data_IF_423308502562
#
_entry.id   IF_423308502562
#
_cell.length_a   1.000
_cell.length_b   1.000
_cell.length_c   1.000
_cell.angle_alpha   90.00
_cell.angle_beta   90.00
_cell.angle_gamma   90.00
#
_symmetry.space_group_name_H-M   'P 1'
#
loop_
_entity.id
_entity.type
_entity.pdbx_description
1 polymer ?
#
# COMPACT_ATOMS: atom_id res chain seq x y z
N UNK A 1 -34.74 -17.05 34.23
CA UNK A 1 -34.98 -17.21 32.98
C UNK A 1 -35.65 -16.02 32.21
N UNK A 2 -34.98 -15.48 31.50
CA UNK A 2 -34.12 -16.01 30.12
C UNK A 2 -33.00 -14.43 30.06
N UNK A 3 -31.84 -14.38 29.88
CA UNK A 3 -31.06 -13.41 29.39
C UNK A 3 -31.45 -13.18 27.82
N UNK A 4 -31.99 -12.05 27.07
CA UNK A 4 -31.70 -11.84 26.02
C UNK A 4 -30.22 -11.32 25.65
N UNK A 5 -29.35 -12.49 24.71
CA UNK A 5 -27.91 -11.90 24.34
C UNK A 5 -28.54 -11.32 23.43
N UNK A 6 -27.99 -9.52 23.21
CA UNK A 6 -27.56 -9.18 22.55
C UNK A 6 -26.76 -9.34 20.83
N UNK A 7 -26.76 -9.92 19.97
CA UNK A 7 -26.31 -10.21 19.15
C UNK A 7 -25.37 -9.33 18.64
N UNK A 8 -24.11 -9.39 18.88
CA UNK A 8 -23.38 -8.06 18.35
C UNK A 8 -22.86 -8.71 17.27
N UNK A 9 -23.41 -8.44 16.17
CA UNK A 9 -22.97 -8.62 14.72
C UNK A 9 -22.10 -7.40 14.55
N UNK A 10 -20.53 -8.15 14.69
CA UNK A 10 -19.13 -7.45 14.39
C UNK A 10 -19.73 -7.10 12.81
N UNK A 11 -20.42 -5.71 12.44
CA UNK A 11 -20.57 -5.08 10.90
C UNK A 11 -18.89 -5.00 10.60
N UNK A 12 -18.47 -5.75 10.07
CA UNK A 12 -17.28 -6.07 9.02
C UNK A 12 -17.80 -5.24 8.15
N UNK A 13 -17.64 -3.72 7.97
CA UNK A 13 -17.80 -3.05 6.85
C UNK A 13 -17.30 -3.75 5.67
N UNK A 14 -17.61 -4.48 4.72
CA UNK A 14 -17.07 -4.67 3.29
C UNK A 14 -16.71 -3.51 2.57
N UNK A 15 -15.58 -2.57 2.79
CA UNK A 15 -15.73 -1.36 1.80
C UNK A 15 -15.99 -1.88 0.56
N UNK A 16 -16.61 -1.08 -0.57
CA UNK A 16 -17.19 -1.27 -1.64
C UNK A 16 -16.26 -1.71 -2.79
N UNK A 17 -15.28 -2.95 -2.26
CA UNK A 17 -14.24 -3.18 -3.19
C UNK A 17 -15.25 -3.87 -4.71
N UNK A 18 -14.73 -3.81 -5.77
CA UNK A 18 -14.83 -4.36 -6.85
C UNK A 18 -15.28 -5.91 -7.02
N UNK A 19 -16.38 -6.39 -7.56
CA UNK A 19 -17.03 -7.85 -6.79
C UNK A 19 -15.99 -8.47 -8.61
N UNK A 20 -16.11 -9.92 -8.22
CA UNK A 20 -16.10 -10.78 -9.88
C UNK A 20 -14.42 -11.12 -10.13
N UNK A 21 -14.41 -11.26 -11.68
CA UNK A 21 -13.02 -11.38 -12.20
C UNK A 21 -12.66 -10.17 -12.91
N UNK A 22 -12.93 -9.23 -12.95
CA UNK A 22 -12.26 -7.94 -13.58
C UNK A 22 -11.13 -7.30 -13.06
N UNK A 23 -9.94 -6.79 -13.78
CA UNK A 23 -9.10 -6.74 -13.38
C UNK A 23 -9.16 -5.97 -12.03
N UNK A 24 -10.05 -4.96 -11.92
CA UNK A 24 -9.98 -4.21 -10.47
C UNK A 24 -9.95 -4.62 -9.41
N UNK A 25 -11.35 -5.87 -9.30
CA UNK A 25 -11.83 -7.06 -8.55
C UNK A 25 -10.42 -7.63 -7.86
N UNK A 26 -9.81 -8.36 -8.71
CA UNK A 26 -8.51 -8.93 -8.74
C UNK A 26 -7.36 -8.59 -8.47
N UNK A 27 -6.95 -7.63 -8.25
CA UNK A 27 -6.21 -6.34 -8.08
C UNK A 27 -6.17 -5.56 -6.50
N UNK A 28 -8.09 -5.75 -6.08
CA UNK A 28 -8.13 -5.45 -5.09
C UNK A 28 -8.20 -6.42 -3.75
N UNK A 29 -8.37 -7.61 -4.13
CA UNK A 29 -8.25 -9.16 -3.66
C UNK A 29 -6.50 -9.29 -3.23
N UNK A 30 -6.25 -8.96 -4.68
CA UNK A 30 -4.33 -9.73 -4.38
C UNK A 30 -3.79 -8.22 -3.24
N UNK A 31 -3.63 -7.28 -3.83
CA UNK A 31 -3.33 -6.01 -2.41
C UNK A 31 -3.82 -5.93 -0.92
N UNK A 32 -5.00 -6.64 -0.57
CA UNK A 32 -5.35 -7.09 0.65
C UNK A 32 -4.44 -7.89 1.02
N UNK A 33 -4.58 -9.28 0.23
CA UNK A 33 -3.84 -10.49 0.39
C UNK A 33 -2.36 -10.42 1.29
N UNK A 34 -1.65 -9.48 0.12
CA UNK A 34 -0.50 -9.52 -0.10
C UNK A 34 -0.07 -8.34 1.28
N UNK A 35 -0.72 -7.36 1.36
CA UNK A 35 -0.38 -6.46 2.54
C UNK A 35 -1.07 -7.48 4.15
N UNK A 36 -1.78 -8.42 4.05
CA UNK A 36 -2.19 -9.06 5.83
C UNK A 36 -1.03 -10.27 5.67
N UNK A 37 -0.50 -10.79 4.42
CA UNK A 37 0.39 -12.08 4.42
C UNK A 37 1.21 -11.25 5.90
N UNK A 38 1.99 -12.34 6.61
CA UNK A 38 3.08 -12.40 7.48
C UNK A 38 4.52 -12.05 6.54
N UNK A 39 5.40 -11.64 6.99
CA UNK A 39 6.70 -11.39 6.34
C UNK A 39 7.71 -13.19 6.91
N UNK A 40 8.32 -12.93 5.38
CA UNK A 40 8.74 -14.56 5.77
C UNK A 40 9.90 -15.14 6.82
N UNK A 41 10.31 -13.97 7.64
CA UNK A 41 11.13 -14.34 9.00
C UNK A 41 9.71 -15.35 10.02
N UNK A 42 8.38 -15.09 9.40
CA UNK A 42 7.78 -15.88 10.54
C UNK A 42 7.68 -17.36 9.21
N UNK A 43 8.14 -18.56 9.40
CA UNK A 43 8.45 -19.77 8.92
C UNK A 43 7.35 -20.40 7.73
N UNK A 44 6.50 -19.70 8.03
CA UNK A 44 4.56 -20.35 7.18
C UNK A 44 4.81 -19.40 6.11
N UNK A 45 4.91 -18.51 6.05
CA UNK A 45 4.34 -17.17 4.92
C UNK A 45 5.06 -17.26 3.27
N UNK A 46 6.10 -18.06 2.82
CA UNK A 46 6.91 -17.49 1.82
C UNK A 46 5.63 -17.97 0.33
N UNK A 47 4.48 -18.69 0.79
CA UNK A 47 3.89 -19.12 -0.60
C UNK A 47 2.70 -17.84 -1.35
N UNK A 48 2.33 -17.06 -0.40
CA UNK A 48 1.05 -16.28 -1.43
C UNK A 48 1.68 -14.87 -1.52
N UNK A 49 2.21 -14.44 -1.31
CA UNK A 49 2.99 -13.36 -1.48
C UNK A 49 3.88 -12.91 -3.19
N UNK A 50 3.92 -14.42 -3.51
CA UNK A 50 4.69 -14.18 -4.98
C UNK A 50 3.91 -14.31 -5.76
N UNK A 51 2.65 -15.05 -5.28
CA UNK A 51 1.34 -15.93 -6.09
C UNK A 51 0.18 -14.18 -6.09
N UNK A 52 0.05 -13.18 -5.53
CA UNK A 52 -0.10 -12.12 -5.66
C UNK A 52 0.30 -11.00 -6.83
N UNK A 53 1.96 -11.01 -6.69
CA UNK A 53 2.44 -10.16 -7.32
C UNK A 53 2.42 -9.45 -8.46
N UNK A 54 2.27 -10.91 -9.10
CA UNK A 54 1.78 -11.62 -10.91
C UNK A 54 0.26 -10.35 -11.03
N UNK A 55 -0.36 -10.81 -10.46
CA UNK A 55 -1.77 -10.37 -10.33
C UNK A 55 -1.60 -9.11 -10.07
N UNK A 56 -1.22 -8.50 -9.13
CA UNK A 56 -0.89 -6.59 -9.24
C UNK A 56 -0.81 -6.30 -10.29
N UNK A 57 0.66 -6.69 -10.44
CA UNK A 57 1.38 -5.71 -11.66
C UNK A 57 0.48 -6.02 -12.84
N UNK A 58 0.22 -7.09 -13.34
CA UNK A 58 -0.48 -7.47 -14.76
C UNK A 58 -2.16 -6.36 -14.44
N UNK A 59 -2.65 -6.76 -13.67
CA UNK A 59 -3.75 -5.75 -13.71
C UNK A 59 -3.51 -4.26 -13.19
N UNK A 60 -2.86 -3.74 -12.47
CA UNK A 60 -2.88 -2.31 -12.52
C UNK A 60 -2.04 -1.99 -14.18
N UNK A 61 -1.31 -3.09 -15.02
CA UNK A 61 -0.97 -2.20 -16.22
C UNK A 61 -1.81 -2.40 -17.15
N UNK A 62 -2.95 -3.32 -17.46
CA UNK A 62 -4.23 -3.80 -18.13
C UNK A 62 -5.26 -2.61 -17.65
N UNK A 63 -5.20 -2.21 -16.70
CA UNK A 63 -6.59 -1.36 -16.34
C UNK A 63 -6.28 -0.01 -15.13
N UNK A 64 -6.08 1.11 -16.12
CA UNK A 64 -5.76 2.65 -15.17
C UNK A 64 -6.96 2.57 -13.93
N UNK A 65 -7.57 2.01 -13.84
CA UNK A 65 -8.58 2.01 -12.67
C UNK A 65 -8.33 1.03 -11.61
N UNK A 66 -8.03 -0.47 -11.79
CA UNK A 66 -6.90 -0.96 -11.25
C UNK A 66 -5.97 -0.86 -10.31
N UNK A 67 -4.98 0.13 -11.43
CA UNK A 67 -3.80 1.08 -10.89
C UNK A 67 -4.30 1.77 -9.49
N UNK A 68 -5.26 2.56 -10.14
CA UNK A 68 -6.08 3.64 -8.97
C UNK A 68 -6.44 3.20 -7.39
N UNK A 69 -7.15 1.96 -7.51
CA UNK A 69 -7.76 1.34 -6.43
C UNK A 69 -6.14 0.57 -5.92
N UNK A 70 -5.26 0.21 -6.29
CA UNK A 70 -4.44 -0.71 -6.18
C UNK A 70 -3.52 0.41 -5.34
N UNK A 71 -3.27 1.60 -5.75
CA UNK A 71 -2.90 2.49 -5.13
C UNK A 71 -3.67 3.54 -3.63
N UNK A 72 -4.95 3.14 -3.80
CA UNK A 72 -6.02 3.50 -3.02
C UNK A 72 -5.56 2.78 -1.61
N UNK A 73 -5.73 1.54 -2.25
CA UNK A 73 -5.59 0.49 -0.72
C UNK A 73 -4.42 0.61 -0.09
N UNK A 74 -3.17 0.82 -0.61
CA UNK A 74 -1.75 0.97 -0.27
C UNK A 74 -1.73 2.34 0.60
N UNK A 75 -2.58 3.58 0.10
CA UNK A 75 -2.75 4.18 1.28
C UNK A 75 -3.39 4.07 2.30
N UNK A 76 -4.48 3.22 2.47
CA UNK A 76 -4.84 2.94 3.69
C UNK A 76 -4.10 2.05 4.33
N UNK A 77 -3.63 1.07 3.69
CA UNK A 77 -3.03 0.16 4.87
C UNK A 77 -1.57 1.02 4.85
N UNK A 78 -0.92 2.21 4.37
CA UNK A 78 0.29 2.48 5.06
C UNK A 78 -0.53 3.44 6.36
N UNK A 79 -1.55 3.90 6.59
CA UNK A 79 -2.09 4.70 7.68
C UNK A 79 -2.30 4.62 8.90
N UNK A 80 -1.92 5.36 9.91
CA UNK A 80 -1.25 5.04 11.32
C UNK A 80 -2.46 3.73 12.14
N UNK A 81 -3.81 3.57 11.52
CA UNK A 81 -4.25 2.65 12.26
C UNK A 81 -3.49 1.15 12.25
N UNK A 82 -2.80 1.10 11.20
CA UNK A 82 -2.21 -0.26 11.37
C UNK A 82 -1.01 -0.37 12.21
N UNK A 83 -0.38 0.48 13.63
CA UNK A 83 0.34 0.19 14.34
C UNK A 83 0.20 -1.45 15.15
N UNK A 84 -0.62 -1.98 15.26
CA UNK A 84 -0.79 -3.03 15.97
C UNK A 84 -0.36 -4.33 14.84
N UNK A 85 -0.01 -4.01 13.54
CA UNK A 85 0.11 -5.24 12.71
C UNK A 85 1.35 -4.40 11.64
N UNK A 86 2.74 -4.59 12.37
CA UNK A 86 3.87 -3.76 11.52
C UNK A 86 4.21 -4.50 10.01
N UNK A 87 3.91 -5.72 9.70
CA UNK A 87 4.17 -6.63 8.35
C UNK A 87 3.08 -5.60 7.73
N UNK A 88 2.03 -4.96 7.58
CA UNK A 88 0.83 -4.84 7.38
C UNK A 88 1.33 -3.03 6.06
N UNK A 89 2.11 -2.35 6.89
CA UNK A 89 3.14 -0.92 6.23
C UNK A 89 4.01 -1.29 5.54
N UNK A 90 4.98 -2.47 5.82
CA UNK A 90 5.82 -2.92 5.12
C UNK A 90 5.57 -3.71 3.82
N UNK A 91 4.65 -4.00 3.65
CA UNK A 91 4.54 -5.04 2.95
C UNK A 91 3.79 -3.89 1.64
N UNK A 92 2.96 -2.71 1.88
CA UNK A 92 2.42 -1.81 1.87
C UNK A 92 3.51 -1.06 1.27
N UNK A 93 4.68 -0.55 1.41
CA UNK A 93 6.25 -0.04 1.11
C UNK A 93 6.86 -1.15 -0.43
N UNK A 94 6.34 -2.23 -0.08
CA UNK A 94 7.25 -3.21 -0.52
C UNK A 94 6.31 -3.06 -2.39
N UNK A 95 5.33 -2.84 -2.20
CA UNK A 95 4.03 -2.54 -3.53
C UNK A 95 4.44 -1.54 -3.71
N UNK A 96 4.64 -0.47 -3.44
CA UNK A 96 5.27 1.08 -3.89
C UNK A 96 6.11 0.66 -4.83
N UNK A 97 7.40 0.11 -4.18
CA UNK A 97 8.64 0.17 -5.12
C UNK A 97 8.14 -0.71 -6.33
N UNK A 98 7.43 -1.88 -5.98
CA UNK A 98 7.65 -2.86 -7.46
C UNK A 98 6.42 -1.86 -7.95
N UNK A 99 5.86 -1.27 -8.13
CA UNK A 99 4.32 -0.53 -8.64
C UNK A 99 5.05 0.52 -9.68
N UNK A 100 5.89 1.16 -8.86
CA UNK A 100 6.54 2.47 -9.13
C UNK A 100 7.48 1.95 -10.51
N UNK A 101 8.11 0.78 -10.50
CA UNK A 101 8.79 0.10 -11.30
C UNK A 101 8.09 -0.52 -12.49
N UNK A 102 6.71 -1.33 -11.95
CA UNK A 102 6.06 -1.67 -12.84
C UNK A 102 4.96 -1.95 -12.02
N UNK A 103 3.52 -1.09 -12.79
CA UNK A 103 3.69 -1.03 -14.58
C UNK A 103 4.24 0.76 -14.36
N UNK A 104 5.12 0.91 -13.20
CA UNK A 104 5.57 2.93 -13.46
C UNK A 104 4.63 4.18 -13.58
N UNK A 105 4.58 4.52 -14.42
CA UNK A 105 3.53 5.87 -14.63
C UNK A 105 2.06 5.49 -14.49
N UNK A 106 1.62 4.43 -14.57
CA UNK A 106 0.55 3.98 -14.54
C UNK A 106 -0.20 3.82 -13.42
N UNK A 107 0.69 3.19 -12.88
CA UNK A 107 0.31 3.57 -11.22
C UNK A 107 0.86 5.17 -10.64
N UNK A 108 1.87 5.41 -10.74
CA UNK A 108 2.86 6.16 -10.02
C UNK A 108 1.79 7.63 -10.45
N UNK A 109 1.14 7.98 -11.53
CA UNK A 109 -0.24 9.33 -11.69
C UNK A 109 -1.22 9.12 -10.30
N UNK A 110 -1.48 7.97 -9.62
CA UNK A 110 -2.46 7.72 -8.93
C UNK A 110 -1.38 8.08 -7.21
N UNK A 111 -0.31 8.77 -7.13
CA UNK A 111 0.14 9.50 -5.90
C UNK A 111 -0.05 10.63 -5.80
N UNK A 112 -1.42 10.82 -5.36
CA UNK A 112 -1.81 11.86 -5.11
C UNK A 112 -1.63 12.85 -3.97
N UNK A 113 -2.09 13.96 -3.76
CA UNK A 113 -1.69 15.02 -2.65
C UNK A 113 -1.91 14.11 -1.32
N UNK A 114 -3.49 12.92 -1.39
CA UNK A 114 -3.80 12.58 -0.62
C UNK A 114 -2.75 11.48 0.14
N UNK A 115 -2.33 10.61 -0.70
CA UNK A 115 -1.03 9.93 -0.74
C UNK A 115 0.07 10.44 -0.52
N UNK A 116 0.60 11.17 -0.99
CA UNK A 116 1.84 12.09 -0.47
C UNK A 116 1.60 12.71 1.13
N UNK A 117 -0.02 13.13 1.45
CA UNK A 117 -0.25 13.22 3.35
C UNK A 117 0.28 12.28 4.19
N UNK A 118 -0.25 10.74 3.40
CA UNK A 118 -0.16 9.80 3.97
C UNK A 118 1.13 9.45 4.23
N UNK A 119 2.20 9.07 3.56
CA UNK A 119 3.79 9.22 3.33
C UNK A 119 4.54 9.96 4.24
N UNK A 120 3.63 11.29 4.28
CA UNK A 120 4.41 12.22 5.37
C UNK A 120 4.45 12.31 6.68
N UNK A 121 2.81 11.71 6.68
CA UNK A 121 2.38 11.45 8.20
C UNK A 121 3.32 10.26 8.94
N UNK A 122 3.57 8.74 7.97
CA UNK A 122 4.15 7.80 8.73
C UNK A 122 5.42 8.54 8.77
N UNK A 123 6.29 9.48 7.51
CA UNK A 123 7.81 9.39 8.08
C UNK A 123 7.80 10.42 9.48
N UNK A 124 6.91 11.13 9.81
CA UNK A 124 7.15 12.14 10.90
C UNK A 124 6.80 11.69 12.00
N UNK A 125 5.39 10.33 12.28
CA UNK A 125 4.76 9.97 13.66
C UNK A 125 4.82 8.47 13.39
N UNK A 126 5.04 7.56 12.47
CA UNK A 126 5.34 5.82 12.60
C UNK A 126 6.15 6.07 14.07
N UNK A 127 5.66 5.05 15.03
CA UNK A 127 6.83 4.53 16.08
C UNK A 127 7.52 3.52 15.94
N UNK A 128 6.92 3.08 14.48
CA UNK A 128 8.19 1.68 14.22
C UNK A 128 9.12 2.39 13.50
N UNK A 129 10.41 2.45 13.89
CA UNK A 129 11.43 3.05 13.26
C UNK A 129 11.68 2.08 12.40
N UNK A 130 11.65 0.73 12.00
CA UNK A 130 12.07 0.39 11.02
C UNK A 130 11.53 0.19 9.84
N UNK A 131 9.88 0.52 9.81
CA UNK A 131 9.07 1.24 8.84
C UNK A 131 9.61 2.40 8.69
N UNK A 132 9.68 3.23 9.22
CA UNK A 132 9.93 4.73 9.04
C UNK A 132 11.34 5.19 8.44
N UNK A 133 12.15 3.97 8.49
CA UNK A 133 13.46 4.18 7.88
C UNK A 133 13.05 3.24 6.26
N UNK A 134 12.51 1.92 6.48
CA UNK A 134 12.59 1.83 5.42
C UNK A 134 11.27 2.47 4.21
N UNK A 135 10.45 3.30 4.67
CA UNK A 135 9.84 4.43 3.68
C UNK A 135 10.69 5.61 3.14
N UNK A 136 11.67 5.76 4.65
CA UNK A 136 12.47 6.90 4.11
C UNK A 136 13.43 6.63 2.32
N UNK A 137 13.91 4.74 2.85
CA UNK A 137 14.96 4.55 1.82
C UNK A 137 14.12 4.22 0.49
N UNK A 138 13.12 3.79 0.93
CA UNK A 138 12.40 3.52 -0.57
C UNK A 138 11.85 5.01 -1.35
N UNK A 139 11.44 6.11 -1.08
CA UNK A 139 11.47 7.42 -1.41
C UNK A 139 12.28 7.98 -1.72
N UNK A 140 13.98 7.85 -1.13
CA UNK A 140 15.44 8.28 -1.40
C UNK A 140 15.80 7.51 -2.83
N UNK A 141 15.43 6.45 -2.79
CA UNK A 141 15.25 5.72 -4.09
C UNK A 141 14.76 6.02 -5.08
N UNK A 142 13.09 6.53 -5.19
CA UNK A 142 12.72 6.45 -6.17
C UNK A 142 13.28 7.92 -6.41
N UNK A 143 13.46 8.69 -5.22
CA UNK A 143 14.02 10.91 -5.59
C UNK A 143 15.25 10.36 -6.88
N UNK A 144 16.15 9.66 -6.12
CA UNK A 144 17.47 9.08 -7.35
C UNK A 144 16.98 9.16 -8.38
N UNK A 145 15.90 7.56 -8.68
CA UNK A 145 16.51 6.37 -9.78
C UNK A 145 15.34 7.54 -10.68
N UNK A 146 14.16 7.95 -10.20
CA UNK A 146 13.11 8.46 -10.76
C UNK A 146 12.51 9.57 -10.91
N UNK A 147 13.63 10.50 -10.77
CA UNK A 147 13.51 12.24 -10.83
C UNK A 147 12.90 12.33 -12.31
N UNK A 148 12.99 11.41 -13.90
CA UNK A 148 12.02 12.13 -14.78
C UNK A 148 10.84 11.87 -14.52
N UNK A 149 9.84 11.01 -13.46
CA UNK A 149 8.69 11.26 -13.61
C UNK A 149 8.26 11.60 -12.91
N UNK A 150 7.51 12.93 -14.14
CA UNK A 150 6.82 13.83 -13.51
C UNK A 150 5.59 13.38 -12.82
N UNK A 151 5.20 12.40 -12.58
CA UNK A 151 3.92 12.12 -11.99
C UNK A 151 4.05 11.99 -10.31
N UNK A 152 5.82 12.02 -9.83
CA UNK A 152 6.37 12.04 -8.83
C UNK A 152 6.93 13.48 -8.28
N UNK A 153 5.96 14.55 -8.75
CA UNK A 153 7.12 15.73 -8.52
C UNK A 153 6.92 16.18 -6.99
N UNK A 154 5.51 16.10 -6.69
CA UNK A 154 4.59 16.38 -5.70
C UNK A 154 5.47 15.48 -4.51
N UNK A 155 5.41 14.24 -4.32
CA UNK A 155 6.11 13.50 -3.66
C UNK A 155 8.03 13.81 -3.66
N UNK A 156 8.28 14.35 -4.41
CA UNK A 156 9.72 14.73 -4.56
C UNK A 156 10.43 16.21 -3.95
N UNK A 157 9.39 16.93 -3.74
CA UNK A 157 9.04 18.35 -3.44
C UNK A 157 8.58 18.33 -1.82
N UNK A 158 7.59 17.22 -1.41
CA UNK A 158 7.79 16.55 0.13
C UNK A 158 9.54 16.35 0.56
N UNK A 159 9.52 15.23 -0.61
CA UNK A 159 10.46 14.71 0.19
C UNK A 159 11.53 15.73 0.85
N UNK A 160 11.95 16.53 -0.40
CA UNK A 160 13.51 17.76 -0.59
C UNK A 160 13.46 18.30 0.84
N UNK A 161 11.43 18.54 1.28
CA UNK A 161 11.63 19.27 2.82
C UNK A 161 11.94 18.31 3.52
N UNK A 162 11.62 16.96 3.49
CA UNK A 162 11.94 16.30 4.67
C UNK A 162 12.98 15.52 5.15
N UNK A 163 13.83 15.56 3.86
CA UNK A 163 14.91 14.94 4.14
C UNK A 163 16.12 15.83 4.65
N UNK A 164 15.56 16.88 4.79
CA UNK A 164 16.53 18.27 5.47
C UNK A 164 16.91 18.14 6.73
N UNK A 165 15.54 17.34 7.60
CA UNK A 165 15.25 17.36 9.27
C UNK A 165 16.00 16.10 9.84
#
# INVERSE_FOLDING_TARGET
>A
MILALESHSSSTRTDGLPEGDTPEAKVARSVKLFCETPSPDDSYGQGNEVLQLPIIVAGAEESPTAAAIAAEQIRKYLSMNNVARPNVPYNAIVLIRILADNPGPTFTRNIDSKFVFTIQSVLRSCQDRSIQAFLRKTIEMLYRDKAHDNNLANLFAMWSKESRK
#
